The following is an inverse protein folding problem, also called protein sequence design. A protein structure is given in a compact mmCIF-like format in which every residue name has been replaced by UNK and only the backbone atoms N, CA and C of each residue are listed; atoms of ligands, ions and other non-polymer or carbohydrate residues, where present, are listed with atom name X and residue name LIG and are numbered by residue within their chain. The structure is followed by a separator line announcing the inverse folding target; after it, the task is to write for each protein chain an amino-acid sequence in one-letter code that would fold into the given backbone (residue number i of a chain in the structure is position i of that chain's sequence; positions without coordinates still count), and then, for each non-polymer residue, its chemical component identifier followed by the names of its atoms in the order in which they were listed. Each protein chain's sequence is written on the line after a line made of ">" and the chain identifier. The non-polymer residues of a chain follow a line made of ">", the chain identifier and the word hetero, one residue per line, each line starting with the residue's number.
data_IF_207226123807
#
_entry.id   IF_207226123807
#
_cell.length_a   1.000
_cell.length_b   1.000
_cell.length_c   1.000
_cell.angle_alpha   90.00
_cell.angle_beta   90.00
_cell.angle_gamma   90.00
#
_symmetry.space_group_name_H-M   'P 1'
#
loop_
_entity.id
_entity.type
_entity.pdbx_description
1 polymer ?
#
# COMPACT_ATOMS: atom_id res chain seq x y z
N UNK A 1 34.33 59.31 -11.57
CA UNK A 1 33.36 58.42 -10.23
C UNK A 1 33.14 57.32 -11.04
N UNK A 2 34.02 56.10 -11.31
CA UNK A 2 34.59 54.93 -10.75
C UNK A 2 33.33 54.09 -10.22
N UNK A 3 32.91 53.10 -11.19
CA UNK A 3 33.25 51.38 -10.67
C UNK A 3 32.37 50.51 -9.76
N UNK A 4 31.80 49.85 -9.62
CA UNK A 4 32.34 48.07 -10.78
C UNK A 4 30.67 48.25 -10.67
N UNK A 5 30.35 47.20 -11.77
CA UNK A 5 30.71 45.93 -12.49
C UNK A 5 30.17 44.74 -11.13
N UNK A 6 29.22 43.57 -11.26
CA UNK A 6 29.86 42.60 -12.57
C UNK A 6 28.22 41.75 -12.84
N UNK A 7 27.08 41.01 -14.23
CA UNK A 7 27.69 40.69 -15.44
C UNK A 7 27.39 38.97 -14.62
N UNK A 8 27.28 37.78 -15.36
CA UNK A 8 26.87 37.89 -16.97
C UNK A 8 26.05 36.20 -16.54
N UNK A 9 25.04 36.23 -17.33
CA UNK A 9 24.61 35.24 -18.40
C UNK A 9 24.69 34.14 -19.00
N UNK A 10 23.95 33.32 -19.12
CA UNK A 10 23.68 32.25 -20.18
C UNK A 10 24.81 31.02 -19.56
N UNK A 11 23.95 29.70 -19.79
CA UNK A 11 24.69 28.62 -20.76
C UNK A 11 23.80 27.88 -20.63
N UNK A 12 23.60 27.26 -22.03
CA UNK A 12 22.73 26.02 -22.76
C UNK A 12 23.73 25.16 -23.51
N UNK A 13 23.52 24.23 -23.01
CA UNK A 13 24.65 22.92 -23.30
C UNK A 13 24.00 22.16 -23.89
N UNK A 14 23.91 21.78 -25.29
CA UNK A 14 23.61 20.66 -25.88
C UNK A 14 24.81 19.83 -25.84
N UNK A 15 24.93 18.43 -25.39
CA UNK A 15 25.92 17.60 -26.02
C UNK A 15 25.54 16.02 -26.71
N UNK A 16 25.80 16.27 -28.22
CA UNK A 16 25.94 14.78 -28.65
C UNK A 16 27.33 15.16 -29.30
N UNK A 17 28.74 14.58 -29.36
CA UNK A 17 28.41 12.43 -29.71
C UNK A 17 30.07 12.19 -29.83
N UNK A 18 29.41 10.37 -29.54
CA UNK A 18 30.51 9.53 -30.26
C UNK A 18 32.03 9.45 -29.31
N UNK A 19 31.84 7.88 -29.24
CA UNK A 19 33.12 7.25 -28.99
C UNK A 19 32.65 5.43 -29.08
N UNK A 20 32.60 4.75 -29.69
CA UNK A 20 32.78 3.37 -29.70
C UNK A 20 34.13 2.99 -28.75
N UNK A 21 34.11 2.44 -27.92
CA UNK A 21 34.67 1.12 -27.66
C UNK A 21 34.25 0.30 -26.67
N UNK A 22 34.22 -0.61 -26.58
CA UNK A 22 34.39 -2.30 -25.43
C UNK A 22 33.40 -2.12 -24.58
N UNK A 23 32.40 -3.30 -24.57
CA UNK A 23 31.90 -4.25 -23.92
C UNK A 23 32.33 -3.89 -22.83
N UNK A 24 31.21 -3.20 -21.72
CA UNK A 24 31.07 -3.79 -20.65
C UNK A 24 29.06 -3.69 -20.08
N UNK A 25 28.28 -4.34 -20.30
CA UNK A 25 26.87 -4.53 -19.38
C UNK A 25 27.43 -4.76 -18.17
N UNK A 26 27.85 -3.20 -17.78
CA UNK A 26 27.80 -2.65 -16.21
C UNK A 26 25.97 -3.31 -15.52
N UNK A 27 25.68 -4.20 -14.86
CA UNK A 27 24.46 -4.06 -14.37
C UNK A 27 24.33 -3.01 -13.50
N UNK A 28 23.46 -2.28 -14.14
CA UNK A 28 22.91 -1.13 -12.73
C UNK A 28 22.04 -1.70 -11.72
N UNK A 29 22.67 -1.86 -10.94
CA UNK A 29 22.64 -2.85 -9.39
C UNK A 29 22.05 -1.60 -8.29
N UNK A 30 20.84 -1.27 -8.21
CA UNK A 30 20.56 -0.21 -7.20
C UNK A 30 20.13 -1.57 -5.98
N UNK A 31 20.63 -0.47 -5.02
CA UNK A 31 20.09 -0.71 -3.61
C UNK A 31 18.84 -0.58 -3.29
N UNK A 32 17.25 -0.84 -2.68
CA UNK A 32 16.07 0.03 -2.23
C UNK A 32 16.06 -0.93 -0.66
N UNK A 33 14.84 -0.08 0.05
CA UNK A 33 14.44 -0.29 1.50
C UNK A 33 13.45 -0.90 0.79
N UNK A 34 13.21 -2.50 1.59
CA UNK A 34 12.16 -3.16 1.44
C UNK A 34 11.19 -3.67 2.73
N UNK A 35 9.96 -3.82 2.96
CA UNK A 35 9.94 -4.50 4.06
C UNK A 35 10.08 -6.05 3.99
N UNK A 36 10.48 -6.02 4.81
CA UNK A 36 11.10 -8.03 4.82
C UNK A 36 9.61 -8.68 5.89
N UNK A 37 9.28 -7.95 7.07
CA UNK A 37 8.10 -8.50 7.95
C UNK A 37 7.50 -7.61 8.54
N UNK A 38 6.01 -7.77 8.54
CA UNK A 38 4.96 -6.52 9.29
C UNK A 38 4.37 -7.73 10.43
N UNK A 39 4.23 -7.01 11.58
CA UNK A 39 3.37 -7.39 12.26
C UNK A 39 2.80 -7.14 13.01
N UNK A 40 1.45 -7.54 13.10
CA UNK A 40 0.33 -6.41 13.44
C UNK A 40 -0.36 -7.08 14.78
N UNK A 41 -0.90 -6.83 15.97
CA UNK A 41 -0.62 -6.92 17.39
C UNK A 41 -1.94 -6.75 17.20
N UNK A 42 -3.05 -7.02 18.17
CA UNK A 42 -4.20 -6.00 18.11
C UNK A 42 -5.10 -6.95 19.57
N UNK A 43 -4.88 -6.03 20.88
CA UNK A 43 -5.55 -5.99 21.72
C UNK A 43 -7.05 -5.58 22.03
N UNK A 44 -7.90 -6.67 22.78
CA UNK A 44 -9.06 -6.27 22.80
C UNK A 44 -9.66 -7.21 23.89
N UNK A 45 -10.47 -6.36 25.54
CA UNK A 45 -11.33 -7.55 26.05
C UNK A 45 -10.28 -8.55 26.60
N UNK A 46 -9.00 -8.68 27.19
CA UNK A 46 -8.07 -9.12 27.65
C UNK A 46 -7.57 -10.07 26.41
N UNK A 47 -8.29 -10.05 25.00
CA UNK A 47 -7.50 -10.94 23.61
C UNK A 47 -6.94 -10.09 23.18
N UNK A 48 -5.58 -10.98 22.69
CA UNK A 48 -4.39 -10.40 21.78
C UNK A 48 -4.48 -11.56 20.38
N UNK A 49 -5.15 -11.08 19.38
CA UNK A 49 -4.98 -11.41 17.87
C UNK A 49 -3.55 -11.20 17.81
N UNK A 50 -3.11 -11.61 16.89
CA UNK A 50 -1.21 -11.36 16.73
C UNK A 50 -1.68 -11.76 14.49
N UNK A 51 -1.24 -11.30 13.70
CA UNK A 51 -0.77 -11.39 12.68
C UNK A 51 0.91 -11.08 12.43
N UNK A 52 1.47 -11.55 11.99
CA UNK A 52 2.42 -11.96 11.36
C UNK A 52 2.67 -11.91 9.62
N UNK A 53 3.05 -11.46 8.88
CA UNK A 53 3.93 -11.40 7.48
C UNK A 53 4.88 -11.17 6.92
N UNK A 54 5.26 -12.00 6.22
CA UNK A 54 6.46 -12.07 5.95
C UNK A 54 6.62 -11.44 4.21
N UNK A 55 7.53 -11.36 3.33
CA UNK A 55 7.66 -11.30 2.13
C UNK A 55 8.85 -11.98 1.31
N UNK A 56 8.63 -12.21 -0.11
CA UNK A 56 9.62 -12.46 -1.07
C UNK A 56 9.71 -11.35 -2.25
N UNK A 57 10.19 -11.03 -2.45
CA UNK A 57 11.05 -10.26 -3.74
C UNK A 57 11.47 -10.70 -4.43
N UNK A 58 10.86 -10.41 -6.31
CA UNK A 58 12.03 -10.73 -7.07
C UNK A 58 13.04 -9.63 -7.41
N UNK A 59 14.02 -9.67 -8.64
CA UNK A 59 15.31 -9.12 -8.66
C UNK A 59 14.44 -7.80 -8.96
N UNK A 60 14.01 -7.45 -9.23
CA UNK A 60 13.24 -6.02 -9.84
C UNK A 60 12.31 -5.35 -8.18
N UNK A 61 12.74 -5.76 -7.80
CA UNK A 61 12.05 -5.17 -6.14
C UNK A 61 10.51 -5.51 -5.95
N UNK A 62 9.77 -6.25 -6.96
CA UNK A 62 8.31 -6.65 -6.67
C UNK A 62 8.64 -7.86 -5.48
N UNK A 63 7.02 -7.85 -5.03
CA UNK A 63 6.67 -8.78 -4.44
C UNK A 63 5.82 -10.09 -5.45
N UNK A 64 6.51 -11.31 -5.01
CA UNK A 64 6.03 -11.96 -5.73
C UNK A 64 5.51 -13.23 -4.66
N UNK A 65 5.25 -12.92 -3.54
CA UNK A 65 4.69 -13.94 -2.73
C UNK A 65 4.73 -13.06 -1.15
N UNK A 66 3.81 -13.48 -0.34
CA UNK A 66 3.71 -13.05 1.13
C UNK A 66 2.87 -14.33 1.37
N UNK A 67 3.04 -14.38 2.92
CA UNK A 67 2.85 -15.20 4.03
C UNK A 67 2.03 -14.59 4.80
N UNK A 68 0.86 -15.17 5.38
CA UNK A 68 0.50 -14.72 6.97
C UNK A 68 0.35 -15.61 7.37
N UNK A 69 0.95 -15.43 9.05
CA UNK A 69 0.17 -16.54 9.97
C UNK A 69 -0.46 -15.80 11.00
N UNK A 70 -1.60 -15.95 11.57
CA UNK A 70 -2.43 -15.67 12.44
C UNK A 70 -2.48 -16.67 14.35
N UNK A 71 -2.13 -15.66 14.99
CA UNK A 71 -2.30 -16.11 16.74
C UNK A 71 -3.68 -15.84 17.14
N UNK A 72 -3.37 -16.65 18.28
CA UNK A 72 -4.74 -15.74 19.38
C UNK A 72 -3.80 -15.99 20.46
N UNK A 73 -4.20 -14.94 21.86
CA UNK A 73 -3.44 -15.29 23.26
C UNK A 73 -4.40 -14.80 23.99
N UNK A 74 -5.03 -15.28 25.38
CA UNK A 74 -5.28 -14.32 26.13
C UNK A 74 -4.26 -13.66 26.80
N UNK A 75 -4.66 -12.42 27.41
CA UNK A 75 -3.68 -11.65 28.24
C UNK A 75 -3.09 -12.56 29.64
N UNK A 76 -2.39 -12.63 29.96
CA UNK A 76 -1.85 -12.99 31.52
C UNK A 76 -1.59 -14.57 31.06
N UNK A 77 -2.00 -14.98 29.66
CA UNK A 77 -1.41 -16.44 29.40
C UNK A 77 -0.36 -16.48 28.70
N UNK A 78 0.68 -17.13 29.03
CA UNK A 78 1.95 -17.67 27.95
C UNK A 78 1.59 -18.08 26.57
N UNK A 79 0.47 -19.08 26.87
CA UNK A 79 0.48 -20.08 25.14
C UNK A 79 0.00 -19.09 24.05
N UNK A 80 0.43 -19.42 23.11
CA UNK A 80 -0.25 -19.09 21.59
C UNK A 80 -1.10 -19.92 21.24
N UNK A 81 -1.52 -19.68 20.38
CA UNK A 81 -2.91 -20.62 19.78
C UNK A 81 -3.03 -20.26 18.10
N UNK A 82 -2.19 -21.02 17.42
CA UNK A 82 -2.41 -20.75 16.06
C UNK A 82 -3.85 -20.70 15.61
N UNK A 83 -3.91 -19.79 14.48
CA UNK A 83 -5.40 -19.93 14.30
C UNK A 83 -5.43 -19.85 12.41
N UNK A 84 -4.62 -19.64 11.64
CA UNK A 84 -4.52 -20.16 10.57
C UNK A 84 -3.15 -19.54 9.80
N UNK A 85 -2.92 -19.96 8.58
CA UNK A 85 -2.15 -19.39 7.94
C UNK A 85 -2.31 -19.66 6.19
N UNK A 86 -1.96 -18.38 5.19
CA UNK A 86 -2.41 -18.23 3.84
C UNK A 86 -0.90 -17.68 3.36
N UNK A 87 -1.28 -17.81 2.05
CA UNK A 87 0.31 -17.91 1.48
C UNK A 87 -0.56 -16.88 -0.17
N UNK A 88 0.05 -16.02 -0.56
CA UNK A 88 -0.37 -15.24 -1.88
C UNK A 88 0.38 -15.15 -2.56
N UNK A 89 0.35 -15.43 -3.96
CA UNK A 89 1.68 -15.45 -5.14
C UNK A 89 1.24 -13.79 -5.85
N UNK A 90 1.75 -13.68 -6.38
CA UNK A 90 1.75 -12.64 -7.07
C UNK A 90 2.40 -12.40 -8.51
N UNK A 91 1.54 -12.49 -9.45
CA UNK A 91 2.44 -12.67 -11.30
C UNK A 91 1.91 -11.16 -11.96
N UNK A 92 3.57 -11.20 -12.47
CA UNK A 92 3.58 -9.74 -13.24
C UNK A 92 4.26 -10.24 -14.65
N UNK A 93 3.35 -9.07 -15.86
CA UNK A 93 4.27 -9.60 -17.00
C UNK A 93 5.99 -9.00 -17.08
N UNK A 94 6.06 -9.05 -18.22
CA UNK A 94 7.62 -8.29 -18.86
C UNK A 94 7.59 -7.20 -18.57
N UNK A 95 6.80 -6.20 -18.44
CA UNK A 95 6.33 -4.74 -17.84
C UNK A 95 6.83 -4.34 -16.49
N UNK A 96 6.77 -5.43 -15.61
CA UNK A 96 6.69 -5.43 -14.23
C UNK A 96 5.55 -5.05 -13.87
N UNK A 97 4.38 -4.93 -14.12
CA UNK A 97 2.85 -4.79 -13.83
C UNK A 97 2.40 -5.95 -13.43
N UNK A 98 1.37 -5.95 -12.42
CA UNK A 98 1.04 -6.89 -11.82
C UNK A 98 -0.43 -7.63 -12.29
N UNK A 99 -0.28 -8.56 -12.83
CA UNK A 99 -1.45 -9.40 -13.60
C UNK A 99 -2.10 -9.84 -12.97
N UNK A 100 -2.17 -10.45 -11.95
CA UNK A 100 -2.99 -11.36 -10.97
C UNK A 100 -2.24 -11.86 -9.62
N UNK A 101 -3.48 -12.05 -8.82
CA UNK A 101 -2.93 -12.20 -7.42
C UNK A 101 -3.72 -13.58 -6.95
N UNK A 102 -3.30 -14.58 -6.03
CA UNK A 102 -3.96 -16.04 -6.03
C UNK A 102 -3.41 -15.91 -4.67
N UNK A 103 -4.66 -16.37 -2.97
CA UNK A 103 -4.36 -16.09 -1.58
C UNK A 103 -4.88 -17.87 -1.68
N UNK A 104 -4.02 -18.72 -1.05
CA UNK A 104 -4.56 -20.07 -0.83
C UNK A 104 -4.23 -19.86 1.17
N UNK A 105 -5.34 -21.01 1.31
CA UNK A 105 -4.58 -21.10 3.01
C UNK A 105 -4.22 -22.42 3.28
N UNK A 106 -3.81 -22.92 4.01
CA UNK A 106 -3.06 -23.44 4.57
C UNK A 106 -3.36 -25.06 3.88
N UNK A 107 -4.81 -25.12 3.57
CA UNK A 107 -5.08 -26.81 3.25
C UNK A 107 -4.89 -26.76 1.13
N UNK A 108 -4.52 -25.11 0.98
CA UNK A 108 -4.51 -25.21 -0.38
C UNK A 108 -5.91 -24.42 -1.11
N UNK A 109 -6.76 -24.54 -0.61
CA UNK A 109 -8.16 -23.80 -0.65
C UNK A 109 -7.61 -22.71 -1.21
N UNK A 110 -8.19 -22.14 -2.42
CA UNK A 110 -8.29 -20.58 -2.78
C UNK A 110 -9.23 -19.78 -2.25
N UNK A 111 -8.86 -18.48 -1.70
CA UNK A 111 -8.94 -17.71 -0.87
C UNK A 111 -9.39 -16.81 -1.32
N UNK A 112 -8.23 -16.27 -2.03
CA UNK A 112 -8.85 -14.81 -3.33
C UNK A 112 -8.18 -15.22 -4.38
N UNK A 113 -8.53 -14.65 -5.69
CA UNK A 113 -8.29 -15.08 -7.18
C UNK A 113 -8.50 -13.41 -7.87
N UNK A 114 -7.69 -12.81 -7.93
CA UNK A 114 -8.38 -11.54 -8.42
C UNK A 114 -7.27 -11.04 -10.10
N UNK A 115 -7.88 -10.95 -11.15
CA UNK A 115 -6.93 -10.25 -11.94
C UNK A 115 -7.05 -9.14 -12.51
N UNK A 116 -5.82 -8.26 -12.34
CA UNK A 116 -5.90 -6.92 -13.18
C UNK A 116 -5.88 -6.97 -14.35
N UNK A 117 -6.58 -6.01 -14.79
CA UNK A 117 -7.02 -5.31 -16.29
C UNK A 117 -6.03 -3.70 -16.55
N UNK A 118 -5.19 -3.18 -17.50
CA UNK A 118 -4.34 -2.28 -18.11
C UNK A 118 -4.86 -1.79 -18.91
N UNK A 119 -5.13 -0.12 -19.18
CA UNK A 119 -5.54 -0.18 -20.71
C UNK A 119 -4.01 0.38 -21.45
N UNK A 120 -4.21 0.55 -22.91
CA UNK A 120 -2.64 0.94 -23.16
C UNK A 120 -1.82 1.50 -23.19
N UNK A 121 -2.04 2.37 -22.02
CA UNK A 121 -1.12 3.57 -21.36
C UNK A 121 -0.68 2.89 -20.14
N UNK A 122 -0.63 1.36 -19.47
CA UNK A 122 -0.70 0.98 -18.78
C UNK A 122 -1.23 1.53 -17.44
N UNK A 123 -2.12 1.75 -17.36
CA UNK A 123 -3.19 1.92 -16.33
C UNK A 123 -4.05 0.77 -15.81
N UNK A 124 -4.06 0.88 -14.64
CA UNK A 124 -4.79 -0.05 -14.14
C UNK A 124 -6.31 0.20 -14.41
N UNK A 125 -7.23 -0.36 -15.30
CA UNK A 125 -8.74 -0.05 -15.46
C UNK A 125 -9.83 -0.94 -14.98
N UNK A 126 -9.40 -2.19 -14.29
CA UNK A 126 -10.05 -3.05 -13.31
C UNK A 126 -9.23 -4.29 -13.22
N UNK A 127 -10.36 -4.96 -12.34
CA UNK A 127 -10.12 -5.98 -11.56
C UNK A 127 -10.95 -6.82 -11.48
N UNK A 128 -10.88 -8.19 -12.15
CA UNK A 128 -11.96 -9.22 -12.07
C UNK A 128 -11.54 -10.33 -11.22
N UNK A 129 -12.30 -10.50 -10.00
CA UNK A 129 -12.54 -11.89 -9.57
C UNK A 129 -13.03 -13.02 -9.77
N UNK A 130 -12.08 -14.12 -10.44
CA UNK A 130 -12.22 -15.17 -10.91
C UNK A 130 -12.94 -16.21 -9.80
N UNK A 131 -13.32 -15.93 -8.50
CA UNK A 131 -13.80 -16.38 -7.35
C UNK A 131 -14.54 -16.01 -6.90
N UNK A 132 -15.02 -14.30 -7.02
CA UNK A 132 -15.97 -13.90 -6.08
C UNK A 132 -17.08 -12.79 -7.31
N UNK A 133 -17.49 -13.14 -8.19
CA UNK A 133 -18.28 -12.11 -9.26
C UNK A 133 -18.54 -10.69 -8.98
N UNK A 134 -18.79 -10.97 -8.08
CA UNK A 134 -19.43 -9.43 -7.18
C UNK A 134 -18.48 -8.82 -6.33
N UNK A 135 -17.17 -9.19 -6.84
CA UNK A 135 -15.63 -8.61 -6.51
C UNK A 135 -15.21 -7.57 -7.55
N UNK A 136 -16.13 -7.37 -8.29
CA UNK A 136 -15.38 -7.47 -10.04
C UNK A 136 -15.64 -5.72 -9.80
N UNK A 137 -14.10 -4.78 -10.02
CA UNK A 137 -13.97 -3.38 -9.82
C UNK A 137 -14.12 -2.39 -11.08
N UNK A 138 -14.14 -1.30 -11.79
CA UNK A 138 -13.51 -0.50 -12.35
C UNK A 138 -13.26 0.74 -11.73
N UNK A 139 -11.90 1.28 -12.52
CA UNK A 139 -11.68 2.18 -11.99
C UNK A 139 -10.93 3.43 -12.80
N UNK A 140 -11.40 4.24 -12.40
CA UNK A 140 -10.92 5.74 -13.02
C UNK A 140 -10.06 6.44 -12.14
N UNK A 141 -8.85 6.85 -13.43
CA UNK A 141 -7.65 8.32 -12.38
C UNK A 141 -7.96 9.44 -13.30
N UNK A 142 -7.20 10.09 -12.10
CA UNK A 142 -6.72 11.45 -12.58
C UNK A 142 -5.59 11.87 -13.37
N UNK A 143 -5.40 13.25 -13.64
CA UNK A 143 -4.42 13.24 -14.64
C UNK A 143 -2.72 13.08 -14.30
N UNK A 144 -3.09 12.70 -12.67
CA UNK A 144 -1.79 12.09 -12.09
C UNK A 144 -1.61 10.32 -11.60
N UNK A 145 -2.96 9.82 -12.45
CA UNK A 145 -2.56 8.35 -12.33
C UNK A 145 -3.11 8.01 -11.50
N UNK A 146 -3.54 8.47 -10.42
CA UNK A 146 -4.46 7.83 -9.11
C UNK A 146 -5.86 7.93 -9.40
N UNK A 147 -6.02 7.12 -8.83
CA UNK A 147 -7.58 6.12 -8.63
C UNK A 147 -8.24 7.10 -8.08
N UNK A 148 -9.05 7.69 -8.56
CA UNK A 148 -10.25 8.96 -7.95
C UNK A 148 -11.80 8.16 -7.79
N UNK A 149 -11.99 7.05 -8.51
CA UNK A 149 -13.29 6.54 -8.94
C UNK A 149 -13.17 5.15 -9.50
N UNK A 150 -14.02 4.36 -8.15
CA UNK A 150 -14.13 2.91 -8.12
C UNK A 150 -15.84 2.53 -8.61
N UNK A 151 -16.25 2.15 -9.46
CA UNK A 151 -17.64 1.37 -9.60
C UNK A 151 -17.61 -0.25 -9.50
N UNK A 152 -18.40 -0.70 -9.07
CA UNK A 152 -18.72 -2.41 -8.71
C UNK A 152 -19.61 -2.56 -10.24
N UNK A 153 -18.70 -3.54 -11.26
CA UNK A 153 -19.67 -4.18 -11.92
C UNK A 153 -20.58 -4.86 -12.17
N UNK A 154 -21.11 -5.34 -11.09
CA UNK A 154 -22.08 -6.73 -10.81
C UNK A 154 -22.94 -6.58 -9.11
N UNK A 155 -23.13 -5.47 -9.10
CA UNK A 155 -23.78 -5.82 -7.70
C UNK A 155 -24.32 -4.23 -7.32
N UNK A 156 -26.08 -4.63 -7.60
CA UNK A 156 -27.09 -3.52 -7.34
C UNK A 156 -27.08 -3.32 -5.85
N UNK A 157 -26.34 -3.70 -5.30
CA UNK A 157 -26.09 -3.05 -3.66
C UNK A 157 -24.58 -2.48 -3.33
N UNK A 158 -24.00 -2.35 -4.17
CA UNK A 158 -22.56 -1.22 -3.80
C UNK A 158 -22.74 -0.14 -4.41
N UNK A 159 -22.55 0.85 -3.61
CA UNK A 159 -22.30 2.45 -3.78
C UNK A 159 -20.56 2.74 -4.56
N UNK A 160 -20.82 3.56 -5.95
CA UNK A 160 -19.24 3.73 -5.90
C UNK A 160 -18.49 4.41 -5.07
N UNK A 161 -17.36 4.77 -5.23
CA UNK A 161 -16.51 5.10 -3.88
C UNK A 161 -15.51 6.41 -4.97
N UNK A 162 -15.15 7.40 -4.35
CA UNK A 162 -14.80 8.32 -4.61
C UNK A 162 -13.35 8.12 -3.93
N UNK A 163 -12.46 9.22 -4.38
CA UNK A 163 -11.09 9.26 -3.50
C UNK A 163 -10.56 10.85 -3.82
N UNK A 164 -10.41 11.50 -2.34
CA UNK A 164 -10.23 12.79 -2.80
C UNK A 164 -8.64 12.62 -2.11
N UNK A 165 -7.84 13.47 -2.82
CA UNK A 165 -6.28 13.70 -2.54
C UNK A 165 -5.79 15.09 -2.38
N UNK A 166 -4.80 14.96 -1.70
CA UNK A 166 -3.87 16.43 -1.27
C UNK A 166 -2.94 16.38 -2.69
N UNK A 167 -2.48 17.92 -2.43
CA UNK A 167 -1.46 18.34 -3.46
C UNK A 167 0.11 17.39 -3.20
N UNK A 168 0.05 16.41 -2.30
CA UNK A 168 1.17 15.95 -1.95
C UNK A 168 1.05 14.32 -2.65
N UNK A 169 -0.33 14.01 -2.89
CA UNK A 169 -1.06 12.63 -3.47
C UNK A 169 -1.41 11.71 -2.33
N UNK A 170 -1.52 12.39 -1.43
CA UNK A 170 -2.28 11.41 -0.29
C UNK A 170 -3.67 11.42 -0.44
N UNK A 171 -4.27 10.65 -0.28
CA UNK A 171 -5.66 10.12 -0.07
C UNK A 171 -6.31 11.14 1.50
N UNK A 172 -7.03 11.78 1.53
CA UNK A 172 -7.85 12.91 2.66
C UNK A 172 -8.92 12.37 2.61
N UNK A 173 -9.65 11.97 1.68
CA UNK A 173 -11.22 11.53 2.43
C UNK A 173 -11.77 10.20 1.01
N UNK A 174 -12.44 9.69 1.53
CA UNK A 174 -13.66 8.73 0.74
C UNK A 174 -14.83 9.11 0.91
N UNK A 175 -15.70 8.59 -0.17
CA UNK A 175 -17.05 9.03 0.19
C UNK A 175 -17.46 8.21 -0.95
N UNK A 176 -18.85 8.29 -0.42
CA UNK A 176 -19.85 7.43 -1.27
C UNK A 176 -20.02 8.47 -2.80
N UNK A 177 -20.16 8.47 -3.96
CA UNK A 177 -20.65 8.99 -5.26
C UNK A 177 -22.51 9.42 -4.65
N UNK A 178 -22.14 11.01 -5.04
CA UNK A 178 -23.59 11.46 -4.84
C UNK A 178 -23.90 12.05 -3.18
N UNK A 179 -22.77 11.49 -2.27
CA UNK A 179 -22.67 11.66 -0.74
C UNK A 179 -21.70 13.63 -0.94
N UNK A 180 -22.63 14.54 0.24
CA UNK A 180 -21.81 15.35 0.10
C UNK A 180 -21.09 15.84 1.55
N UNK A 181 -21.09 14.50 1.86
CA UNK A 181 -20.06 14.39 3.69
C UNK A 181 -19.09 13.13 3.09
N UNK A 182 -18.20 13.35 3.71
CA UNK A 182 -16.91 12.28 3.54
C UNK A 182 -17.58 10.97 4.20
N UNK A 183 -17.02 9.54 3.45
CA UNK A 183 -17.66 8.75 4.71
C UNK A 183 -16.39 8.21 5.84
N UNK A 184 -15.08 8.50 5.15
CA UNK A 184 -13.28 8.93 5.99
C UNK A 184 -12.89 9.69 5.44
N UNK A 185 -12.44 10.41 6.82
CA UNK A 185 -11.29 11.37 6.57
C UNK A 185 -9.67 10.67 7.34
N UNK A 186 -8.68 11.46 6.26
CA UNK A 186 -7.23 11.18 7.28
C UNK A 186 -6.81 12.24 6.94
N UNK A 187 -5.59 12.30 7.92
CA UNK A 187 -4.31 13.40 8.05
C UNK A 187 -3.30 12.49 8.66
N UNK A 188 -2.34 13.21 7.70
CA UNK A 188 -1.21 12.91 7.63
C UNK A 188 -0.41 13.64 8.34
N UNK A 189 0.69 13.04 9.34
CA UNK A 189 2.09 13.71 9.88
C UNK A 189 2.99 14.23 8.70
N UNK A 190 4.27 15.38 8.90
CA UNK A 190 5.13 15.48 8.02
C UNK A 190 5.98 14.72 7.89
N UNK A 191 6.43 13.30 8.22
CA UNK A 191 6.90 12.22 7.55
C UNK A 191 6.85 12.11 6.67
N UNK A 192 8.05 11.81 5.55
CA UNK A 192 7.57 11.12 4.03
C UNK A 192 6.97 9.77 4.00
N UNK A 193 6.01 9.68 3.21
CA UNK A 193 5.71 8.21 2.97
C UNK A 193 6.16 7.70 2.12
N UNK A 194 6.93 6.66 2.31
CA UNK A 194 7.59 5.67 1.34
C UNK A 194 6.85 4.41 0.78
N UNK A 195 5.50 4.74 1.00
CA UNK A 195 4.57 3.89 0.54
C UNK A 195 3.23 5.04 -0.44
N UNK A 196 3.55 5.58 -0.67
CA UNK A 196 2.26 7.06 -1.55
C UNK A 196 1.79 6.53 -2.68
N UNK A 197 3.33 5.89 -3.32
CA UNK A 197 3.01 5.16 -4.49
C UNK A 197 2.59 3.61 -4.29
N UNK A 198 2.50 3.02 -3.32
CA UNK A 198 1.44 1.97 -2.74
C UNK A 198 0.33 1.52 -2.46
N UNK A 199 -0.49 1.12 -3.26
CA UNK A 199 -2.30 1.20 -3.30
C UNK A 199 -2.31 1.32 -1.49
N UNK A 200 -3.45 1.77 -0.79
CA UNK A 200 -3.77 2.27 0.08
C UNK A 200 -4.38 1.31 0.31
N UNK A 201 -4.68 -0.01 1.14
CA UNK A 201 -5.95 -0.53 1.50
C UNK A 201 -6.67 0.17 2.69
N UNK A 202 -7.89 1.23 1.76
CA UNK A 202 -8.96 1.89 2.50
C UNK A 202 -9.80 0.58 2.84
N UNK A 203 -9.67 0.57 4.10
CA UNK A 203 -11.11 -0.30 4.36
C UNK A 203 -12.31 0.87 4.55
N UNK A 204 -12.87 0.86 3.34
CA UNK A 204 -14.05 1.31 3.02
C UNK A 204 -15.54 0.25 3.68
N UNK A 205 -15.59 0.71 4.89
CA UNK A 205 -16.69 -0.19 6.07
C UNK A 205 -16.78 -1.82 5.84
N UNK A 206 -16.98 -2.23 6.95
CA UNK A 206 -17.45 -3.17 7.38
C UNK A 206 -17.48 -4.90 6.53
N UNK A 207 -17.33 -4.75 5.36
CA UNK A 207 -17.26 -5.87 4.35
C UNK A 207 -16.36 -5.84 3.19
N UNK A 208 -15.84 -5.15 2.61
CA UNK A 208 -15.39 -5.16 1.56
C UNK A 208 -14.66 -3.60 1.28
N UNK A 209 -13.20 -3.93 0.83
CA UNK A 209 -12.02 -3.00 0.51
C UNK A 209 -11.97 -2.91 -0.55
N UNK A 210 -12.29 -1.44 -1.50
CA UNK A 210 -12.21 -1.54 -3.17
C UNK A 210 -10.47 -1.89 -3.26
N UNK A 211 -10.34 -2.55 -4.41
CA UNK A 211 -9.47 -3.55 -4.64
C UNK A 211 -8.66 -2.80 -5.10
N UNK A 212 -7.18 -2.88 -4.27
CA UNK A 212 -6.18 -1.98 -5.12
C UNK A 212 -5.47 -3.15 -5.34
N UNK A 213 -4.58 -2.87 -6.69
CA UNK A 213 -3.54 -4.21 -7.49
C UNK A 213 -3.18 -4.48 -6.40
N UNK A 214 -2.34 -4.29 -4.98
CA UNK A 214 -1.73 -4.88 -3.95
C UNK A 214 -2.62 -5.27 -2.93
N UNK A 215 -3.38 -6.19 -2.85
CA UNK A 215 -4.31 -6.28 -1.37
C UNK A 215 -3.37 -6.31 -0.23
N UNK A 216 -2.96 -5.67 0.48
CA UNK A 216 -2.28 -6.28 1.49
C UNK A 216 -3.25 -5.65 2.94
N UNK A 217 -3.87 -7.28 3.49
CA UNK A 217 -4.42 -7.00 4.81
C UNK A 217 -4.06 -6.12 5.93
N UNK A 218 -3.07 -5.72 5.74
CA UNK A 218 -2.28 -4.79 6.94
C UNK A 218 -2.38 -3.42 5.98
N UNK A 219 -3.07 -2.20 6.61
CA UNK A 219 -2.57 -1.38 6.27
C UNK A 219 -1.72 -0.46 6.92
N UNK A 220 -0.70 -0.32 6.21
CA UNK A 220 0.87 0.21 6.52
C UNK A 220 0.32 1.65 6.26
N UNK A 221 -0.47 2.12 7.51
CA UNK A 221 -1.31 3.29 7.60
C UNK A 221 -0.27 4.51 7.77
N UNK A 222 0.68 4.48 6.67
CA UNK A 222 1.96 5.47 6.83
C UNK A 222 1.71 6.65 6.95
N UNK A 223 2.01 7.20 7.89
CA UNK A 223 2.14 8.47 8.67
C UNK A 223 0.81 8.99 8.63
N UNK A 224 -0.54 8.22 8.79
CA UNK A 224 -1.79 8.65 9.29
C UNK A 224 -1.89 8.77 10.25
N UNK A 225 -1.73 10.05 10.72
CA UNK A 225 -1.84 10.87 11.97
C UNK A 225 -3.30 10.50 12.36
N UNK A 226 -4.11 10.50 11.75
CA UNK A 226 -5.58 10.95 12.28
C UNK A 226 -6.67 9.99 10.98
N UNK A 227 -7.60 9.58 11.58
CA UNK A 227 -8.58 8.48 10.75
C UNK A 227 -10.06 9.01 11.54
N UNK A 228 -10.70 9.50 10.83
CA UNK A 228 -12.83 9.69 10.88
C UNK A 228 -13.31 9.26 10.15
N UNK A 229 -13.86 7.98 10.74
CA UNK A 229 -14.58 7.23 9.93
C UNK A 229 -16.31 8.07 10.52
N UNK A 230 -17.72 8.40 9.62
CA UNK A 230 -19.02 8.81 9.92
C UNK A 230 -19.15 8.50 11.01
N UNK A 231 -19.32 6.86 11.93
CA UNK A 231 -19.72 6.68 12.48
C UNK A 231 -18.88 6.25 13.96
N UNK A 232 -17.60 6.65 13.61
CA UNK A 232 -16.66 6.11 14.33
C UNK A 232 -16.20 7.27 15.28
N UNK A 233 -15.52 7.59 16.41
CA UNK A 233 -14.45 8.47 16.75
C UNK A 233 -13.09 8.69 16.72
N UNK A 234 -12.50 9.66 16.53
CA UNK A 234 -11.24 10.68 15.73
C UNK A 234 -10.34 8.93 16.44
N UNK A 235 -9.96 8.87 15.36
CA UNK A 235 -8.29 7.40 15.66
C UNK A 235 -7.46 8.68 15.63
N UNK A 236 -6.44 8.23 16.64
CA UNK A 236 -4.93 8.83 16.41
C UNK A 236 -3.94 7.95 16.84
N UNK A 237 -2.98 7.78 15.85
CA UNK A 237 -1.87 6.98 15.63
C UNK A 237 -0.74 7.62 15.84
N UNK A 238 0.12 7.42 16.50
CA UNK A 238 1.62 7.70 17.08
C UNK A 238 2.67 6.66 16.36
N UNK A 239 3.35 7.41 15.58
CA UNK A 239 4.56 6.70 14.76
C UNK A 239 6.28 6.65 15.34
N UNK A 240 7.05 5.58 15.45
CA UNK A 240 8.23 5.85 15.42
C UNK A 240 8.87 5.41 14.23
N UNK A 241 9.67 6.32 13.64
CA UNK A 241 10.87 6.32 12.09
C UNK A 241 12.26 5.87 12.52
N UNK A 242 12.97 5.00 11.91
CA UNK A 242 14.09 5.00 11.67
C UNK A 242 14.74 5.93 11.19
N UNK A 243 16.12 6.25 10.66
CA UNK A 243 16.82 7.23 10.39
C UNK A 243 16.83 7.65 8.93
N UNK A 244 16.34 6.42 8.17
CA UNK A 244 15.53 7.35 7.12
C UNK A 244 14.21 7.61 6.82
N UNK A 245 13.70 7.55 7.78
CA UNK A 245 11.92 7.92 7.95
C UNK A 245 11.74 6.81 7.69
N UNK A 246 11.35 5.40 7.81
CA UNK A 246 10.29 4.38 7.41
C UNK A 246 9.98 4.40 8.66
N UNK A 247 8.51 3.74 8.96
CA UNK A 247 7.72 4.13 10.02
C UNK A 247 8.40 2.28 10.83
N UNK A 248 8.62 2.05 11.80
CA UNK A 248 9.15 0.56 12.72
C UNK A 248 7.96 0.39 13.76
N UNK A 249 7.53 1.21 14.30
CA UNK A 249 6.45 1.17 15.26
C UNK A 249 5.31 2.24 15.03
N UNK A 250 3.85 1.64 14.82
CA UNK A 250 2.91 2.73 15.44
C UNK A 250 1.98 1.76 16.65
N UNK A 251 1.41 3.07 17.47
CA UNK A 251 0.58 2.73 18.52
C UNK A 251 -0.89 3.20 18.11
N UNK A 252 -1.78 2.90 18.55
CA UNK A 252 -2.88 2.82 18.36
C UNK A 252 -4.23 2.85 19.79
N UNK A 253 -4.70 3.75 20.53
CA UNK A 253 -5.44 3.28 21.78
C UNK A 253 -7.35 3.76 20.87
N UNK A 254 -8.07 3.00 20.89
CA UNK A 254 -9.13 3.14 20.62
C UNK A 254 -10.14 3.50 22.07
N UNK A 255 -11.30 4.47 22.00
CA UNK A 255 -12.42 4.10 22.64
C UNK A 255 -12.57 2.37 23.47
N UNK A 256 -12.90 2.65 24.78
CA UNK A 256 -12.96 0.67 25.38
C UNK A 256 -11.45 -0.24 25.18
N UNK A 257 -10.10 0.84 25.15
CA UNK A 257 -9.19 0.00 24.93
C UNK A 257 -8.76 -0.82 24.37
N UNK A 258 -9.35 -0.86 23.07
CA UNK A 258 -8.87 -1.51 22.30
C UNK A 258 -7.41 -0.90 21.45
N UNK A 259 -6.72 -1.82 21.74
CA UNK A 259 -5.07 -0.81 21.23
C UNK A 259 -4.46 -1.97 20.29
N UNK A 260 -4.23 -1.28 18.97
CA UNK A 260 -3.56 -2.13 17.65
C UNK A 260 -2.07 -1.28 18.37
N UNK A 261 -1.14 -2.47 18.13
CA UNK A 261 0.35 -1.99 17.65
C UNK A 261 0.81 -2.89 16.36
N UNK A 262 1.44 -1.54 15.96
CA UNK A 262 2.30 -2.37 14.34
C UNK A 262 3.40 -2.19 14.25
N UNK A 263 4.48 -3.42 13.95
CA UNK A 263 5.85 -3.37 13.64
C UNK A 263 6.30 -3.69 12.38
N UNK A 264 7.05 -3.39 11.33
CA UNK A 264 7.70 -2.95 10.78
C UNK A 264 9.22 -3.21 10.78
N UNK A 265 9.52 -3.72 9.59
CA UNK A 265 11.23 -4.02 9.97
C UNK A 265 11.21 -4.59 7.99
N UNK A 266 12.59 -3.91 8.15
CA UNK A 266 13.06 -3.12 6.34
C UNK A 266 14.26 -4.43 6.47
N UNK A 267 14.43 -4.39 5.40
CA UNK A 267 15.80 -4.97 4.62
C UNK A 267 16.37 -4.33 3.35
N UNK A 268 17.26 -4.25 3.04
CA UNK A 268 18.12 -3.45 1.80
C UNK A 268 17.64 -4.72 0.66
N UNK A 269 17.85 -4.69 -0.31
CA UNK A 269 17.25 -5.83 -1.50
C UNK A 269 18.10 -4.47 -2.40
N UNK A 270 18.68 -5.52 -3.49
CA UNK A 270 20.01 -5.03 -4.53
C UNK A 270 18.78 -5.93 -5.67
N UNK A 271 18.45 -4.33 -6.47
CA UNK A 271 17.56 -4.67 -7.50
C UNK A 271 18.10 -4.84 -8.54
N UNK A 272 17.79 -5.37 -10.23
CA UNK A 272 18.52 -4.82 -11.59
C UNK A 272 17.46 -3.85 -12.30
N UNK A 273 18.21 -3.13 -13.03
CA UNK A 273 17.48 -1.78 -13.42
C UNK A 273 17.85 -2.05 -15.01
#
# INVERSE_FOLDING_TARGET
>A
MIRNITFFTYLLVAISISSCSSDNTTENNKTITVLESYKKITTENNNILISEITFEYNKNGNVIKHYTVDYFKKKGYEKLFYLNKSETNYTYNTSNKLLHLIEKDSLGKIKEDDALVYNDKGILTKVLSNKYSNSNYEYKTNSNNQIYYVYPIASENKSNIEYLYDTKGNVTSVKLEGSTLPREEFTYDEAYNPFKDMPLNLSVLEYRTAFSPIRYNYTPSNNIKTYKGVFYPIETKEYQYNKDNYPTYTKKINHNEYITEEFFNYKALTVEK
#
